data_IF_060535758244
#
_entry.id   IF_060535758244
#
_cell.length_a   1.000
_cell.length_b   1.000
_cell.length_c   1.000
_cell.angle_alpha   90.00
_cell.angle_beta   90.00
_cell.angle_gamma   90.00
#
_symmetry.space_group_name_H-M   'P 1'
#
loop_
_entity.id
_entity.type
_entity.pdbx_description
1 polymer ?
#
# COMPACT_ATOMS: atom_id res chain seq x y z
N UNK A 1 3.95 -4.13 16.20
CA UNK A 1 3.56 -3.11 15.40
C UNK A 1 5.51 -2.54 15.12
N UNK A 2 5.82 -2.31 14.09
CA UNK A 2 7.43 -1.60 13.86
C UNK A 2 7.04 -0.25 13.73
N UNK A 3 7.74 0.65 14.41
CA UNK A 3 7.85 2.15 14.21
C UNK A 3 9.22 3.06 14.21
N UNK A 4 9.46 4.01 13.65
CA UNK A 4 10.53 4.77 13.68
C UNK A 4 10.36 5.72 15.26
N UNK A 5 11.68 5.66 15.96
CA UNK A 5 11.65 6.40 16.82
C UNK A 5 11.05 7.58 16.79
N UNK A 6 11.14 8.91 15.81
CA UNK A 6 11.31 10.20 15.66
C UNK A 6 9.23 9.93 15.47
N UNK A 7 8.82 8.94 15.06
CA UNK A 7 7.35 8.80 14.65
C UNK A 7 6.88 9.10 16.25
N UNK A 8 7.46 8.18 17.03
CA UNK A 8 7.22 8.04 18.65
C UNK A 8 7.43 9.56 19.22
N UNK A 9 8.12 9.52 18.86
CA UNK A 9 8.49 11.45 19.69
C UNK A 9 7.45 12.19 18.93
N UNK A 10 7.18 12.32 18.00
CA UNK A 10 6.10 13.21 17.29
C UNK A 10 4.93 12.99 17.78
N UNK A 11 4.67 11.81 18.16
CA UNK A 11 3.02 10.73 18.41
C UNK A 11 3.03 12.20 20.43
N UNK A 12 4.02 11.59 20.70
CA UNK A 12 4.48 12.18 22.39
C UNK A 12 4.51 14.17 22.81
N UNK A 13 5.03 14.74 21.50
CA UNK A 13 4.99 16.01 21.18
C UNK A 13 3.70 16.56 21.31
N UNK A 14 2.80 15.79 20.21
CA UNK A 14 1.38 16.39 19.67
C UNK A 14 0.08 15.80 20.56
N UNK A 15 0.67 14.62 21.22
CA UNK A 15 -0.71 14.17 22.49
C UNK A 15 -0.32 14.01 23.48
N UNK A 16 0.96 14.76 24.14
CA UNK A 16 1.18 14.82 25.31
C UNK A 16 1.09 13.78 26.57
N UNK A 17 1.20 12.75 25.79
CA UNK A 17 1.47 11.42 26.71
C UNK A 17 0.00 10.92 26.72
N UNK A 18 -1.33 11.17 26.00
CA UNK A 18 -2.74 10.44 25.91
C UNK A 18 -2.63 9.47 25.17
N UNK A 19 -1.79 9.17 24.55
CA UNK A 19 -1.51 8.31 23.37
C UNK A 19 -0.51 7.33 23.74
N UNK A 20 -0.56 6.23 24.77
CA UNK A 20 0.63 5.63 25.12
C UNK A 20 1.52 4.54 23.96
N UNK A 21 2.56 5.21 23.61
CA UNK A 21 3.49 4.27 22.78
C UNK A 21 4.05 3.37 23.61
N UNK A 22 3.68 1.63 23.62
CA UNK A 22 4.29 1.18 24.52
C UNK A 22 5.11 -0.23 23.61
N UNK A 23 6.17 -0.14 24.69
CA UNK A 23 7.58 -1.06 23.98
C UNK A 23 6.58 -2.65 23.79
N UNK A 24 6.31 -3.41 22.83
CA UNK A 24 5.95 -4.63 22.54
C UNK A 24 7.20 -5.81 22.91
N UNK A 25 8.48 -5.32 23.20
CA UNK A 25 9.43 -6.45 23.30
C UNK A 25 10.49 -5.62 24.59
N UNK A 26 11.34 -6.46 25.13
CA UNK A 26 12.27 -5.36 25.30
C UNK A 26 13.63 -5.60 24.87
N UNK A 27 14.12 -4.05 25.30
CA UNK A 27 14.93 -3.69 24.33
C UNK A 27 16.50 -3.50 25.25
N UNK A 28 17.46 -4.08 24.78
CA UNK A 28 18.75 -4.33 25.35
C UNK A 28 20.01 -4.11 24.55
N UNK A 29 20.89 -3.17 24.92
CA UNK A 29 21.74 -2.73 24.50
C UNK A 29 23.15 -1.97 25.98
N UNK A 30 24.37 -2.11 25.28
CA UNK A 30 25.63 -1.30 25.88
C UNK A 30 25.15 0.11 25.33
N UNK A 31 25.02 1.46 26.11
CA UNK A 31 25.23 2.58 25.64
C UNK A 31 26.38 2.84 25.68
N UNK A 32 26.35 4.05 24.51
CA UNK A 32 27.55 4.20 23.28
C UNK A 32 28.70 5.10 24.63
N UNK A 33 27.97 5.84 25.51
CA UNK A 33 28.53 6.91 25.91
C UNK A 33 28.57 6.19 27.61
N UNK A 34 28.32 5.83 28.47
CA UNK A 34 27.90 5.21 29.70
C UNK A 34 28.59 3.93 29.64
N UNK A 35 28.98 3.53 28.92
CA UNK A 35 29.55 2.08 28.60
C UNK A 35 28.56 0.85 29.53
N UNK A 36 27.20 1.40 29.97
CA UNK A 36 26.14 0.20 30.97
C UNK A 36 25.79 -0.13 30.25
N UNK A 37 25.03 -1.32 30.68
CA UNK A 37 23.91 -1.76 30.22
C UNK A 37 22.74 -1.44 30.54
N UNK A 38 21.59 -0.70 28.97
CA UNK A 38 20.42 -0.09 29.41
C UNK A 38 19.67 -1.32 28.68
N UNK A 39 18.62 -1.45 29.77
CA UNK A 39 17.13 -2.17 29.08
C UNK A 39 15.95 -1.14 29.42
N UNK A 40 15.03 -1.37 28.11
CA UNK A 40 13.70 -0.57 28.15
C UNK A 40 12.93 -2.17 28.06
N UNK A 41 12.04 -1.93 29.15
CA UNK A 41 11.30 -3.39 29.44
C UNK A 41 9.95 -3.30 28.58
N UNK A 42 9.66 -4.75 28.11
CA UNK A 42 7.90 -4.48 27.37
C UNK A 42 7.02 -3.82 28.48
N UNK A 43 5.91 -3.83 28.03
CA UNK A 43 5.07 -2.80 28.54
C UNK A 43 5.40 -1.52 29.13
N UNK A 44 6.61 -1.04 29.01
CA UNK A 44 7.17 0.34 29.56
C UNK A 44 6.70 1.06 28.22
N UNK A 45 6.18 2.37 28.57
CA UNK A 45 6.05 3.69 27.50
C UNK A 45 6.93 3.98 27.23
N UNK A 46 7.44 4.70 25.87
CA UNK A 46 8.26 5.41 25.14
C UNK A 46 8.14 6.64 25.56
N UNK A 47 8.89 7.50 26.30
CA UNK A 47 9.28 8.70 26.22
C UNK A 47 10.66 9.64 25.56
N UNK A 48 10.81 10.78 26.26
CA UNK A 48 11.76 11.84 25.49
C UNK A 48 12.90 11.32 26.01
N UNK A 49 13.24 10.91 27.15
CA UNK A 49 14.75 10.02 27.64
C UNK A 49 14.88 8.81 27.07
N UNK A 50 14.08 7.95 27.10
CA UNK A 50 14.35 6.58 25.91
C UNK A 50 14.54 7.61 24.53
N UNK A 51 14.02 8.14 23.74
CA UNK A 51 14.46 8.65 22.51
C UNK A 51 15.92 8.96 22.93
N UNK A 52 16.18 10.06 23.53
CA UNK A 52 17.90 10.41 23.40
C UNK A 52 18.39 9.32 23.28
N UNK A 53 18.31 8.33 24.25
CA UNK A 53 18.75 6.93 24.69
C UNK A 53 19.35 6.20 23.48
N UNK A 54 18.03 5.99 22.84
CA UNK A 54 18.18 5.23 21.22
C UNK A 54 18.03 6.08 20.42
N UNK A 55 18.67 6.99 19.99
CA UNK A 55 19.14 7.85 19.05
C UNK A 55 20.44 8.02 19.05
N UNK A 56 21.18 8.03 19.87
CA UNK A 56 22.49 7.94 20.26
C UNK A 56 22.93 6.76 20.58
N UNK A 57 22.49 5.70 20.34
CA UNK A 57 22.94 4.19 20.12
C UNK A 57 22.63 4.08 18.55
N UNK A 58 22.54 4.78 17.70
CA UNK A 58 21.83 4.09 16.54
C UNK A 58 20.42 3.33 16.30
N UNK A 59 19.74 3.41 17.95
CA UNK A 59 18.55 2.45 17.05
C UNK A 59 17.35 3.34 16.72
N UNK A 60 17.47 3.27 15.48
CA UNK A 60 16.51 3.96 14.95
C UNK A 60 14.58 3.32 14.73
N UNK A 61 14.49 1.97 14.81
CA UNK A 61 13.50 1.55 15.05
C UNK A 61 12.85 1.01 16.58
N UNK A 62 11.59 1.18 17.24
CA UNK A 62 11.28 -0.12 18.24
C UNK A 62 10.27 -1.11 17.37
N UNK A 63 9.93 -1.61 18.52
CA UNK A 63 8.61 -2.59 17.78
C UNK A 63 7.77 -2.40 19.36
N UNK A 64 6.27 -1.65 18.44
CA UNK A 64 5.61 -1.44 19.47
C UNK A 64 4.06 -1.74 19.44
N UNK A 65 3.22 -2.04 21.12
CA UNK A 65 1.93 -2.72 21.10
C UNK A 65 0.89 -1.99 20.02
N UNK A 66 0.32 -2.78 18.95
CA UNK A 66 -0.70 -1.77 18.23
C UNK A 66 -2.16 -1.64 18.98
N UNK A 67 -2.49 -0.76 18.66
CA UNK A 67 -4.04 0.00 19.09
C UNK A 67 -4.61 1.25 17.79
N UNK A 68 -5.71 0.15 17.83
CA UNK A 68 -6.37 1.20 16.78
C UNK A 68 -6.27 2.86 16.82
N UNK A 69 -6.15 3.13 18.14
CA UNK A 69 -5.94 4.64 18.13
C UNK A 69 -4.48 4.91 17.79
N UNK A 70 -3.49 4.64 18.39
CA UNK A 70 -2.02 4.69 18.01
C UNK A 70 -2.42 4.63 16.27
N UNK A 71 -2.43 3.93 15.73
CA UNK A 71 -2.56 3.52 14.47
C UNK A 71 -3.24 4.79 13.48
N UNK A 72 -4.55 5.11 14.06
CA UNK A 72 -5.39 6.54 13.68
C UNK A 72 -4.41 7.50 13.68
N UNK A 73 -3.33 7.57 14.96
CA UNK A 73 -2.80 8.86 14.69
C UNK A 73 -1.58 8.93 13.87
N UNK A 74 -0.88 7.64 13.73
CA UNK A 74 0.42 7.19 12.87
C UNK A 74 0.05 7.78 11.00
N UNK A 75 -1.19 7.20 11.11
CA UNK A 75 -1.90 7.80 9.63
C UNK A 75 -2.23 9.06 9.59
N UNK A 76 -2.68 9.64 10.40
CA UNK A 76 -2.93 11.53 10.39
C UNK A 76 -1.40 11.78 10.37
N UNK A 77 -0.28 11.71 11.52
CA UNK A 77 1.06 12.50 11.00
C UNK A 77 1.68 11.75 9.77
N UNK A 78 1.69 10.49 9.55
CA UNK A 78 2.85 10.08 8.96
C UNK A 78 2.02 9.20 7.81
N UNK A 79 0.90 10.12 6.63
CA UNK A 79 0.09 9.19 5.70
C UNK A 79 0.98 8.68 4.44
N UNK A 80 2.47 8.95 4.12
CA UNK A 80 3.16 8.37 3.41
C UNK A 80 3.84 6.87 3.77
N UNK A 81 3.97 6.99 5.35
CA UNK A 81 4.47 5.51 5.97
C UNK A 81 3.01 4.79 6.33
N UNK A 82 2.21 5.53 7.09
CA UNK A 82 1.07 4.55 7.47
C UNK A 82 -0.49 4.55 6.30
N UNK A 83 -0.93 4.01 6.14
CA UNK A 83 -2.03 4.06 5.17
C UNK A 83 -3.23 3.37 5.86
N UNK A 84 -4.46 3.74 5.52
CA UNK A 84 -5.98 2.99 6.01
C UNK A 84 -5.88 1.88 5.03
N UNK A 85 -6.70 0.85 5.66
CA UNK A 85 -6.88 -0.51 5.47
C UNK A 85 -6.92 -0.25 3.89
N UNK A 86 -6.86 -1.38 3.00
CA UNK A 86 -7.70 -1.37 1.90
C UNK A 86 -9.33 -2.08 1.64
N UNK A 87 -9.34 -3.41 2.91
CA UNK A 87 -10.82 -3.59 3.29
C UNK A 87 -10.41 -4.32 4.88
N UNK A 88 -11.87 -4.46 5.00
CA UNK A 88 -11.87 -5.01 6.32
C UNK A 88 -12.54 -6.27 5.80
N UNK A 89 -12.30 -7.13 6.63
CA UNK A 89 -12.99 -8.60 6.08
C UNK A 89 -13.48 -9.52 7.45
N UNK A 90 -14.78 -10.20 7.60
CA UNK A 90 -14.68 -11.56 8.60
C UNK A 90 -13.75 -12.70 8.16
N UNK A 91 -14.03 -13.23 9.41
CA UNK A 91 -13.11 -14.77 8.93
C UNK A 91 -13.49 -15.82 7.49
N UNK A 92 -14.77 -15.79 7.46
CA UNK A 92 -15.35 -16.36 6.46
C UNK A 92 -15.12 -15.75 5.16
N UNK A 93 -15.15 -14.69 4.55
CA UNK A 93 -15.05 -14.46 3.60
C UNK A 93 -13.46 -13.63 3.29
N UNK A 94 -12.81 -13.34 4.58
CA UNK A 94 -11.20 -13.45 4.09
C UNK A 94 -11.04 -14.96 4.01
N UNK A 95 -11.28 -15.97 4.29
CA UNK A 95 -10.66 -17.55 4.47
C UNK A 95 -11.71 -17.48 2.74
N UNK A 96 -12.30 -17.33 2.03
CA UNK A 96 -12.51 -17.06 0.60
C UNK A 96 -11.46 -16.07 -0.26
N UNK A 97 -11.72 -14.59 0.61
CA UNK A 97 -10.82 -14.20 -0.61
C UNK A 97 -9.29 -14.73 -0.61
N UNK A 98 -8.51 -15.22 0.69
CA UNK A 98 -7.40 -16.02 0.75
C UNK A 98 -7.23 -16.96 -0.92
N UNK A 99 -8.16 -18.01 -0.74
CA UNK A 99 -8.51 -18.85 -1.53
C UNK A 99 -8.28 -18.51 -3.09
N UNK A 100 -9.20 -17.34 -3.27
CA UNK A 100 -9.05 -16.41 -4.16
C UNK A 100 -7.67 -16.13 -4.79
N UNK A 101 -7.06 -15.64 -4.32
CA UNK A 101 -5.56 -14.97 -4.41
C UNK A 101 -5.07 -16.25 -4.56
N UNK A 102 -4.76 -17.23 -4.00
CA UNK A 102 -3.84 -18.70 -4.55
C UNK A 102 -4.57 -19.09 -6.22
N UNK A 103 -5.75 -18.97 -5.89
CA UNK A 103 -6.24 -19.55 -7.32
C UNK A 103 -5.40 -18.65 -8.39
N UNK A 104 -5.69 -17.36 -7.99
CA UNK A 104 -5.08 -16.18 -9.02
C UNK A 104 -3.54 -16.27 -9.28
N UNK A 105 -3.04 -16.46 -8.20
CA UNK A 105 -1.02 -17.18 -8.27
C UNK A 105 -0.89 -18.31 -8.65
N UNK A 106 -2.07 -19.11 -8.78
CA UNK A 106 -1.48 -21.01 -9.72
C UNK A 106 -1.95 -20.07 -11.13
N UNK A 107 -2.77 -19.41 -11.44
CA UNK A 107 -3.17 -19.11 -13.31
C UNK A 107 -2.64 -17.69 -13.55
N UNK A 108 -1.50 -17.36 -12.69
CA UNK A 108 -0.77 -16.41 -13.44
C UNK A 108 0.56 -16.28 -12.94
N UNK A 109 1.20 -15.37 -13.51
CA UNK A 109 3.06 -15.40 -12.50
C UNK A 109 3.19 -14.14 -11.88
N UNK A 110 2.18 -13.54 -11.37
CA UNK A 110 2.37 -12.43 -11.17
C UNK A 110 1.61 -13.11 -9.48
N UNK A 111 2.32 -12.65 -8.56
CA UNK A 111 2.58 -13.34 -6.58
C UNK A 111 2.05 -12.05 -6.39
N UNK A 112 0.31 -12.36 -5.79
CA UNK A 112 -0.14 -11.98 -4.45
C UNK A 112 -0.28 -12.42 -3.28
N UNK A 113 -0.46 -11.45 -2.21
CA UNK A 113 -0.74 -11.77 -0.74
C UNK A 113 -1.68 -10.68 -0.34
N UNK A 114 -1.53 -10.56 1.11
CA UNK A 114 -2.37 -9.82 1.97
C UNK A 114 -1.47 -9.11 2.89
N UNK A 115 -1.00 -8.04 3.17
CA UNK A 115 -0.63 -7.50 4.53
C UNK A 115 -1.45 -6.87 5.71
N UNK A 116 -1.54 -7.28 6.89
CA UNK A 116 -1.95 -7.07 8.00
C UNK A 116 -1.98 -5.70 8.13
N UNK A 117 -3.41 -5.35 8.52
CA UNK A 117 -3.80 -3.84 8.95
C UNK A 117 -3.57 -3.71 10.76
N UNK A 118 -4.08 -5.09 10.81
CA UNK A 118 -4.49 -4.94 12.37
C UNK A 118 -3.41 -6.44 12.80
N UNK A 119 -3.72 -6.12 14.63
CA UNK A 119 -2.81 -7.77 15.16
C UNK A 119 -4.14 -8.69 15.87
N UNK A 120 -3.89 -9.70 15.36
CA UNK A 120 -5.06 -10.66 15.90
C UNK A 120 -3.98 -11.17 16.82
N UNK A 121 -4.85 -11.83 18.02
CA UNK A 121 -4.14 -12.27 19.19
C UNK A 121 -5.05 -13.67 19.30
N UNK A 122 -4.89 -14.77 20.10
CA UNK A 122 -5.06 -15.64 20.90
C UNK A 122 -4.82 -15.63 21.85
N UNK A 123 -5.21 -15.99 23.47
CA UNK A 123 -4.76 -15.77 24.71
C UNK A 123 -3.56 -15.11 24.94
N UNK A 124 -3.23 -14.29 24.46
CA UNK A 124 -2.46 -12.73 24.40
C UNK A 124 -0.99 -13.24 23.31
N UNK A 125 -1.55 -14.68 22.62
CA UNK A 125 -0.36 -14.90 22.11
C UNK A 125 -0.53 -14.19 19.78
N UNK A 126 0.24 -13.22 19.58
CA UNK A 126 0.22 -12.62 18.53
C UNK A 126 0.18 -13.95 17.44
N UNK A 127 -1.14 -14.02 16.30
CA UNK A 127 -1.17 -14.93 15.62
C UNK A 127 -0.76 -14.10 14.25
N UNK A 128 -0.96 -13.24 14.25
CA UNK A 128 -0.94 -12.35 13.01
C UNK A 128 -0.69 -10.56 13.25
N UNK A 129 0.86 -10.59 13.06
CA UNK A 129 1.03 -9.21 13.33
C UNK A 129 0.74 -8.02 12.26
N UNK A 130 0.76 -6.77 12.77
CA UNK A 130 0.70 -5.47 11.99
C UNK A 130 1.47 -5.32 11.09
N UNK A 131 1.13 -5.55 9.89
CA UNK A 131 2.19 -5.14 8.68
C UNK A 131 3.24 -6.74 8.16
N UNK A 132 2.47 -7.88 8.48
CA UNK A 132 2.88 -8.57 8.26
C UNK A 132 1.96 -9.35 6.97
N UNK A 133 2.92 -9.77 6.29
CA UNK A 133 2.30 -10.79 4.95
C UNK A 133 1.78 -11.71 5.50
N UNK A 134 1.13 -12.04 4.55
CA UNK A 134 -0.21 -13.06 4.53
C UNK A 134 -0.47 -13.68 2.96
N UNK A 135 0.25 -14.74 2.99
CA UNK A 135 -0.39 -15.76 1.88
C UNK A 135 -1.02 -16.59 2.47
N UNK A 136 -1.47 -17.64 1.10
CA UNK A 136 -2.62 -18.56 1.58
C UNK A 136 -1.87 -19.62 2.38
N UNK A 137 -0.91 -20.16 2.23
CA UNK A 137 -0.83 -21.18 3.13
C UNK A 137 0.06 -20.95 4.49
N UNK A 138 0.81 -19.72 4.64
CA UNK A 138 0.64 -18.86 6.14
C UNK A 138 -0.86 -18.83 6.43
N UNK A 139 -1.74 -18.31 5.62
CA UNK A 139 -3.44 -18.10 6.57
C UNK A 139 -3.89 -19.65 6.87
N UNK A 140 -3.70 -20.58 5.77
CA UNK A 140 -3.79 -22.05 5.94
C UNK A 140 -3.54 -22.70 7.24
N UNK A 141 -2.25 -22.30 7.73
CA UNK A 141 -1.74 -22.56 8.93
C UNK A 141 -2.03 -21.72 10.40
N UNK A 142 -2.12 -20.65 10.38
CA UNK A 142 -2.47 -19.98 11.14
C UNK A 142 -4.54 -19.93 11.48
N UNK A 143 -5.33 -20.02 10.77
CA UNK A 143 -6.40 -19.78 11.03
C UNK A 143 -7.44 -20.49 12.10
N UNK A 144 -6.82 -21.84 11.84
CA UNK A 144 -7.32 -22.66 13.54
C UNK A 144 -6.97 -22.01 14.92
N UNK A 145 -6.03 -20.93 14.56
CA UNK A 145 -6.40 -20.24 16.52
C UNK A 145 -6.74 -19.21 16.03
N UNK A 146 -7.66 -18.18 14.69
CA UNK A 146 -7.99 -17.03 14.79
C UNK A 146 -9.36 -17.48 15.28
N UNK A 147 -10.26 -16.43 16.16
CA UNK A 147 -11.77 -16.61 16.21
C UNK A 147 -12.31 -16.56 14.80
N UNK A 148 -14.09 -16.81 15.12
CA UNK A 148 -14.40 -16.92 13.89
C UNK A 148 -15.35 -15.53 13.81
N UNK A 149 -15.55 -14.69 14.57
CA UNK A 149 -16.12 -13.67 14.96
C UNK A 149 -14.86 -12.61 14.92
N UNK A 150 -13.66 -12.56 14.40
CA UNK A 150 -12.69 -11.57 13.76
C UNK A 150 -12.86 -10.92 13.08
N UNK A 151 -12.74 -9.83 13.29
CA UNK A 151 -12.49 -8.82 12.25
C UNK A 151 -11.07 -8.44 11.58
N UNK A 152 -10.65 -8.93 10.13
CA UNK A 152 -9.66 -8.73 9.54
C UNK A 152 -9.47 -7.76 8.72
N UNK A 153 -8.63 -6.33 8.90
CA UNK A 153 -8.32 -5.42 8.07
C UNK A 153 -7.06 -5.44 7.45
N UNK A 154 -6.94 -5.63 5.98
CA UNK A 154 -5.48 -5.94 5.78
C UNK A 154 -5.27 -4.89 3.97
N UNK A 155 -4.11 -4.66 4.10
CA UNK A 155 -3.59 -4.18 2.20
C UNK A 155 -3.22 -5.17 1.35
N UNK A 156 -3.53 -4.49 0.02
CA UNK A 156 -3.41 -5.30 -0.93
C UNK A 156 -2.07 -5.37 -1.24
N UNK A 157 -1.18 -6.46 -1.40
CA UNK A 157 -0.05 -6.50 -2.13
C UNK A 157 0.05 -5.44 -3.51
N UNK A 158 -0.82 -5.35 -4.29
CA UNK A 158 -1.30 -4.66 -5.27
C UNK A 158 -2.12 -3.28 -5.16
N UNK A 159 -1.02 -2.23 -5.67
CA UNK A 159 -1.23 -1.21 -5.30
C UNK A 159 -0.60 -0.01 -6.49
N UNK A 160 -1.67 0.79 -6.11
CA UNK A 160 -1.12 2.11 -7.33
C UNK A 160 -1.19 1.54 -8.74
N UNK A 161 -1.53 3.00 -10.11
CA UNK A 161 -1.65 3.15 -10.85
C UNK A 161 -0.19 3.08 -12.10
N UNK A 162 -0.55 2.83 -13.17
CA UNK A 162 0.57 2.88 -13.93
C UNK A 162 -0.05 3.48 -15.26
N UNK A 163 0.62 4.82 -15.55
CA UNK A 163 -0.39 5.73 -16.78
C UNK A 163 0.57 5.39 -17.49
N UNK A 164 -0.08 5.09 -18.81
CA UNK A 164 0.85 4.12 -20.15
C UNK A 164 0.60 5.26 -21.21
N UNK A 165 1.21 5.67 -21.92
CA UNK A 165 1.40 6.78 -22.84
C UNK A 165 2.83 6.23 -24.27
N UNK A 166 2.57 5.42 -24.97
CA UNK A 166 3.53 5.60 -26.00
C UNK A 166 3.64 6.64 -26.56
N UNK A 167 5.29 7.39 -26.78
CA UNK A 167 5.42 8.88 -27.10
C UNK A 167 6.51 8.14 -27.72
N UNK A 168 6.79 8.25 -29.09
CA UNK A 168 8.10 8.45 -30.26
C UNK A 168 7.83 9.68 -30.91
N UNK A 169 9.39 10.57 -30.68
CA UNK A 169 9.54 11.44 -30.95
C UNK A 169 9.35 11.56 -32.48
N UNK A 170 9.04 10.61 -33.15
CA UNK A 170 8.77 10.51 -35.03
C UNK A 170 7.27 11.03 -34.98
N UNK A 171 6.70 10.34 -34.21
CA UNK A 171 4.79 10.09 -34.00
C UNK A 171 4.44 11.96 -34.23
N UNK A 172 4.03 11.72 -35.42
CA UNK A 172 3.01 13.07 -35.96
C UNK A 172 1.97 13.79 -34.80
N UNK A 173 1.55 12.71 -34.02
CA UNK A 173 0.92 13.13 -33.02
C UNK A 173 1.78 13.50 -31.23
N UNK A 174 2.50 13.56 -31.52
CA UNK A 174 3.74 13.08 -30.25
C UNK A 174 3.14 14.33 -29.44
N UNK A 175 3.13 15.82 -30.11
CA UNK A 175 2.83 16.75 -28.96
C UNK A 175 1.51 16.82 -28.16
N UNK A 176 0.36 15.65 -29.05
CA UNK A 176 -1.03 15.64 -28.56
C UNK A 176 -0.99 14.76 -27.46
N UNK A 177 0.20 13.61 -27.94
CA UNK A 177 0.21 12.72 -26.52
C UNK A 177 1.19 13.26 -25.27
N UNK A 178 1.75 13.71 -25.40
CA UNK A 178 2.56 14.58 -24.25
C UNK A 178 1.77 15.73 -23.62
N UNK A 179 0.81 16.09 -24.27
CA UNK A 179 -0.14 17.26 -23.31
C UNK A 179 -1.43 15.96 -22.45
N UNK A 180 -1.62 14.93 -23.55
CA UNK A 180 -2.71 14.33 -22.74
C UNK A 180 -2.23 13.47 -21.22
N UNK A 181 -0.80 13.17 -21.72
CA UNK A 181 -0.54 12.30 -20.97
C UNK A 181 0.04 13.43 -19.73
N UNK A 182 0.35 14.63 -19.77
CA UNK A 182 0.69 15.10 -18.33
C UNK A 182 -0.59 15.59 -17.79
N UNK A 183 -1.43 16.11 -18.39
CA UNK A 183 -3.31 16.35 -17.96
C UNK A 183 -3.78 15.14 -16.72
N UNK A 184 -3.03 13.67 -17.66
CA UNK A 184 -3.76 12.45 -16.90
C UNK A 184 -2.58 12.52 -15.43
N UNK A 185 -1.56 12.70 -15.27
CA UNK A 185 -0.56 12.92 -14.56
C UNK A 185 -1.33 14.18 -13.60
N UNK A 186 -1.33 14.82 -13.92
CA UNK A 186 -1.94 16.41 -13.09
C UNK A 186 -3.23 15.98 -12.61
N UNK A 187 -4.13 15.12 -13.42
CA UNK A 187 -5.48 14.69 -12.36
C UNK A 187 -5.34 13.60 -11.39
N UNK A 188 -4.37 12.96 -11.67
CA UNK A 188 -3.96 11.23 -10.40
C UNK A 188 -3.19 12.14 -9.66
N UNK A 189 -2.34 13.12 -9.70
CA UNK A 189 -1.83 13.80 -8.65
C UNK A 189 -2.05 15.00 -7.73
N UNK A 190 -2.48 16.02 -8.57
CA UNK A 190 -3.13 17.29 -8.11
C UNK A 190 -4.43 17.30 -7.79
N UNK A 191 -5.50 16.87 -8.68
CA UNK A 191 -6.76 17.07 -8.45
C UNK A 191 -7.15 15.94 -7.40
N UNK A 192 -6.70 14.64 -7.57
CA UNK A 192 -6.94 13.63 -6.29
C UNK A 192 -6.57 14.58 -4.83
N UNK A 193 -5.35 15.39 -4.61
CA UNK A 193 -4.90 15.96 -3.52
C UNK A 193 -6.44 17.22 -3.10
N UNK A 194 -6.08 18.03 -3.69
CA UNK A 194 -7.05 18.80 -3.66
C UNK A 194 -8.37 19.06 -3.62
N UNK A 195 -9.38 18.01 -4.63
CA UNK A 195 -10.68 17.54 -4.26
C UNK A 195 -11.37 16.72 -3.66
N UNK A 196 -10.16 16.06 -2.64
CA UNK A 196 -10.89 15.22 -1.96
C UNK A 196 -11.33 14.03 -2.61
N UNK A 197 -11.25 13.45 -3.96
CA UNK A 197 -11.58 12.09 -4.50
C UNK A 197 -10.24 11.11 -3.98
N UNK A 198 -11.10 10.26 -3.18
CA UNK A 198 -10.43 9.22 -2.64
C UNK A 198 -10.42 7.92 -3.98
N UNK A 199 -9.33 7.49 -4.47
CA UNK A 199 -9.57 6.42 -5.39
C UNK A 199 -9.76 5.23 -4.49
N UNK A 200 -9.36 4.44 -3.52
CA UNK A 200 -8.94 3.89 -2.47
C UNK A 200 -8.48 4.48 -0.90
N UNK A 201 -8.74 3.48 0.29
CA UNK A 201 -8.23 4.36 1.37
C UNK A 201 -6.68 3.90 1.32
N UNK A 202 -6.31 3.63 0.84
CA UNK A 202 -4.71 2.88 0.61
C UNK A 202 -3.60 3.35 -0.63
N UNK A 203 -4.51 4.05 -1.06
CA UNK A 203 -3.57 4.99 -2.35
C UNK A 203 -3.45 6.30 -1.87
N UNK A 204 -2.42 6.59 -2.19
CA UNK A 204 -1.64 7.49 -2.06
C UNK A 204 -0.65 8.02 -3.53
N UNK A 205 -1.73 9.59 -4.20
CA UNK A 205 -1.21 9.33 -5.57
C UNK A 205 0.08 10.15 -5.74
N UNK A 206 1.26 10.53 -4.61
CA UNK A 206 2.69 10.97 -4.72
C UNK A 206 3.19 9.67 -4.53
N UNK A 207 2.73 8.74 -4.29
CA UNK A 207 3.97 7.53 -4.51
C UNK A 207 3.42 6.19 -4.89
N UNK A 208 2.65 6.05 -5.68
CA UNK A 208 1.47 5.07 -5.98
C UNK A 208 1.13 5.36 -8.12
N UNK A 209 1.54 6.29 -7.99
CA UNK A 209 1.42 6.95 -9.40
C UNK A 209 2.49 6.61 -10.40
N UNK A 210 2.56 5.94 -11.41
CA UNK A 210 3.97 5.64 -12.04
C UNK A 210 3.70 5.91 -13.65
N UNK A 211 4.65 5.85 -14.38
CA UNK A 211 4.15 6.34 -15.84
C UNK A 211 4.98 5.62 -16.48
N UNK A 212 4.54 5.19 -18.39
CA UNK A 212 5.63 4.65 -18.59
C UNK A 212 5.05 4.95 -20.11
N UNK A 213 6.66 5.46 -21.07
CA UNK A 213 6.72 5.70 -22.29
C UNK A 213 6.52 4.69 -23.16
N UNK A 214 7.02 3.43 -23.09
CA UNK A 214 7.30 2.48 -24.25
C UNK A 214 6.67 1.35 -23.86
N UNK A 215 6.48 0.41 -24.23
CA UNK A 215 5.55 -1.06 -24.14
C UNK A 215 6.85 -1.88 -23.48
N UNK A 216 8.13 -2.35 -23.39
CA UNK A 216 9.13 -2.75 -22.53
C UNK A 216 9.45 -1.77 -21.23
N UNK A 217 9.23 -0.44 -21.33
CA UNK A 217 9.21 0.37 -19.77
C UNK A 217 7.64 -0.28 -19.07
N UNK A 218 6.42 0.11 -19.83
CA UNK A 218 5.42 -0.42 -19.14
C UNK A 218 5.21 -1.91 -18.67
N UNK A 219 5.94 -2.89 -19.19
CA UNK A 219 5.48 -4.25 -19.01
C UNK A 219 6.44 -4.36 -17.42
N UNK A 220 7.99 -3.72 -17.89
CA UNK A 220 8.77 -4.03 -16.67
C UNK A 220 8.61 -2.99 -15.38
N UNK A 221 7.24 -1.93 -15.77
CA UNK A 221 7.55 -1.37 -14.27
C UNK A 221 6.52 -1.81 -13.33
N UNK A 222 5.14 -2.88 -14.36
CA UNK A 222 4.37 -3.57 -14.28
C UNK A 222 4.49 -4.36 -13.17
N UNK A 223 5.84 -5.00 -13.67
CA UNK A 223 6.23 -6.28 -12.80
C UNK A 223 6.93 -5.99 -11.85
N UNK A 224 7.93 -4.92 -11.93
CA UNK A 224 8.39 -4.35 -10.43
C UNK A 224 7.97 -4.01 -9.40
N UNK A 225 6.45 -2.61 -9.70
CA UNK A 225 6.03 -2.15 -9.01
C UNK A 225 4.52 -2.83 -8.04
N UNK A 226 4.28 -3.53 -8.43
CA UNK A 226 3.24 -4.31 -8.57
C UNK A 226 2.04 -3.79 -8.89
N UNK A 227 1.77 -2.43 -9.80
CA UNK A 227 0.50 -1.82 -9.63
C UNK A 227 -0.67 -2.76 -9.82
N UNK A 228 -1.78 -1.73 -9.25
CA UNK A 228 -3.01 -2.48 -9.33
C UNK A 228 -4.04 -2.35 -10.72
N UNK A 229 -3.81 -1.11 -11.19
CA UNK A 229 -4.14 -0.94 -12.59
C UNK A 229 -3.32 -0.42 -13.50
N UNK A 230 -3.50 -0.59 -14.44
CA UNK A 230 -2.72 -0.13 -15.87
C UNK A 230 -3.68 0.78 -16.40
N UNK A 231 -3.86 1.61 -16.16
CA UNK A 231 -4.50 2.66 -17.68
C UNK A 231 -3.58 3.34 -18.70
N UNK A 232 -4.20 3.03 -19.76
CA UNK A 232 -3.54 3.71 -20.90
C UNK A 232 -4.11 5.13 -21.69
N UNK A 233 -3.21 6.20 -21.68
CA UNK A 233 -3.72 7.28 -22.00
C UNK A 233 -3.23 7.88 -23.76
N UNK A 234 -4.14 7.55 -24.34
CA UNK A 234 -4.32 7.63 -25.80
C UNK A 234 -5.37 7.84 -26.09
N UNK A 235 -5.80 8.99 -26.82
CA UNK A 235 -6.71 8.80 -28.39
C UNK A 235 -7.31 7.75 -28.70
N UNK A 236 -6.24 6.71 -29.23
CA UNK A 236 -6.25 5.60 -30.15
C UNK A 236 -5.51 5.04 -29.97
N UNK A 237 -6.39 3.68 -29.59
CA UNK A 237 -5.53 2.46 -29.79
C UNK A 237 -4.71 1.79 -30.71
N UNK A 238 -3.56 1.95 -30.82
CA UNK A 238 -2.59 1.06 -31.98
C UNK A 238 -2.34 -0.35 -31.65
N UNK A 239 -1.68 -1.43 -32.83
CA UNK A 239 -1.37 -2.17 -32.35
C UNK A 239 -0.30 -2.29 -31.11
N UNK A 240 0.52 -1.52 -31.15
CA UNK A 240 1.71 -1.41 -29.90
C UNK A 240 0.99 -1.65 -28.37
N UNK A 241 -0.30 -0.92 -28.67
CA UNK A 241 -0.91 -1.14 -27.43
C UNK A 241 -1.56 -2.36 -26.98
N UNK A 242 -2.03 -3.15 -28.29
CA UNK A 242 -2.68 -4.56 -28.49
C UNK A 242 -1.23 -5.76 -27.91
N UNK A 243 -0.20 -5.43 -28.45
CA UNK A 243 0.85 -6.11 -28.08
C UNK A 243 1.17 -6.18 -26.25
N UNK A 244 1.30 -5.01 -25.89
CA UNK A 244 1.34 -4.55 -24.08
C UNK A 244 0.41 -4.99 -23.63
N UNK A 245 -0.77 -5.25 -24.13
CA UNK A 245 -2.34 -6.03 -23.42
C UNK A 245 -2.13 -7.59 -23.62
N UNK A 246 -1.86 -8.16 -24.44
CA UNK A 246 -1.62 -9.24 -24.71
C UNK A 246 -0.20 -9.76 -23.94
N UNK A 247 0.42 -9.01 -23.77
CA UNK A 247 1.87 -9.60 -23.07
C UNK A 247 1.86 -9.52 -21.54
N UNK A 248 0.70 -8.38 -21.26
CA UNK A 248 0.28 -8.25 -19.72
C UNK A 248 -0.63 -9.35 -19.08
N UNK A 249 -1.71 -9.76 -19.86
CA UNK A 249 -2.76 -10.67 -19.80
C UNK A 249 -2.00 -11.88 -20.25
N UNK A 250 -1.09 -12.46 -21.04
CA UNK A 250 -0.61 -13.33 -20.95
C UNK A 250 0.91 -13.58 -19.60
N UNK A 251 1.33 -12.58 -18.82
CA UNK A 251 1.68 -12.79 -17.34
C UNK A 251 1.02 -12.79 -16.37
N UNK A 252 -0.29 -11.82 -16.52
CA UNK A 252 -1.30 -11.70 -15.51
C UNK A 252 -2.79 -11.83 -16.00
N UNK A 253 -3.21 -13.11 -16.00
CA UNK A 253 -5.05 -12.41 -17.09
C UNK A 253 -5.86 -11.96 -16.26
N UNK A 254 -5.37 -11.41 -14.77
CA UNK A 254 -6.28 -10.63 -14.19
C UNK A 254 -6.40 -9.25 -13.95
N UNK A 255 -5.28 -8.78 -14.88
CA UNK A 255 -4.58 -7.28 -15.13
C UNK A 255 -5.77 -6.86 -15.25
N UNK A 256 -5.74 -5.52 -14.55
CA UNK A 256 -6.96 -4.27 -14.58
C UNK A 256 -6.71 -3.39 -15.83
N UNK A 257 -7.17 -3.27 -16.78
CA UNK A 257 -6.64 -2.51 -17.52
C UNK A 257 -7.81 -1.20 -17.69
N UNK A 258 -7.76 0.05 -17.89
CA UNK A 258 -8.45 1.49 -18.22
C UNK A 258 -7.66 1.95 -19.55
N UNK A 259 -9.02 2.96 -20.42
CA UNK A 259 -8.58 3.68 -21.35
C UNK A 259 -9.62 4.95 -21.51
N UNK A 260 -7.76 5.85 -20.87
CA UNK A 260 -8.66 7.46 -21.03
C UNK A 260 -8.58 7.87 -22.70
N UNK A 261 -9.50 7.93 -23.56
CA UNK A 261 -9.92 8.57 -24.94
C UNK A 261 -9.95 9.48 -25.01
N UNK A 262 -10.19 10.02 -24.14
CA UNK A 262 -10.37 11.49 -24.21
C UNK A 262 -10.68 12.55 -23.03
N UNK A 263 -9.61 12.98 -22.41
CA UNK A 263 -9.53 13.54 -21.40
C UNK A 263 -9.97 15.29 -21.30
N UNK A 264 -10.70 16.02 -20.69
CA UNK A 264 -11.32 17.35 -21.15
C UNK A 264 -11.26 18.08 -19.22
N UNK A 265 -10.99 18.69 -19.35
CA UNK A 265 -12.00 19.55 -17.26
C UNK A 265 -13.48 19.55 -17.75
N UNK A 266 -13.87 18.90 -18.69
CA UNK A 266 -15.71 18.67 -18.25
C UNK A 266 -16.15 17.05 -18.13
N UNK A 267 -14.96 16.20 -17.79
CA UNK A 267 -14.80 14.97 -18.06
C UNK A 267 -14.00 14.08 -17.06
N UNK A 268 -13.69 14.91 -16.37
CA UNK A 268 -12.55 14.54 -15.61
C UNK A 268 -12.93 13.75 -14.09
N UNK A 269 -14.21 14.01 -13.50
CA UNK A 269 -14.75 13.49 -12.66
C UNK A 269 -15.43 12.52 -13.19
N UNK A 270 -16.31 11.87 -14.59
CA UNK A 270 -16.89 10.81 -14.91
C UNK A 270 -15.36 9.36 -15.36
N UNK A 271 -14.00 10.16 -15.82
CA UNK A 271 -12.93 9.34 -15.64
C UNK A 271 -12.83 8.90 -14.61
N UNK A 272 -12.15 9.60 -13.73
CA UNK A 272 -12.20 9.04 -12.12
C UNK A 272 -12.70 8.23 -11.43
N UNK A 273 -14.39 8.47 -11.64
CA UNK A 273 -14.99 7.70 -11.36
C UNK A 273 -15.02 6.23 -12.00
N UNK A 274 -14.67 6.51 -13.58
CA UNK A 274 -14.58 5.31 -14.11
C UNK A 274 -13.17 4.02 -13.99
N UNK A 275 -11.90 5.52 -13.54
CA UNK A 275 -11.11 4.26 -12.88
C UNK A 275 -11.01 3.82 -11.37
N UNK A 276 -12.18 4.42 -10.87
CA UNK A 276 -12.18 4.21 -9.45
C UNK A 276 -12.64 2.97 -9.55
N UNK A 277 -13.96 2.52 -10.02
CA UNK A 277 -14.68 1.20 -10.33
C UNK A 277 -13.45 0.05 -10.92
N UNK A 278 -12.76 0.50 -12.29
CA UNK A 278 -11.93 -0.19 -12.44
C UNK A 278 -10.70 -1.14 -11.46
N UNK A 279 -10.34 0.11 -10.31
CA UNK A 279 -9.21 0.02 -9.63
C UNK A 279 -9.79 -1.13 -8.15
N UNK A 280 -11.13 -0.70 -7.68
CA UNK A 280 -11.53 -1.61 -6.61
C UNK A 280 -12.42 -2.52 -7.09
N UNK A 281 -12.60 -3.13 -8.39
CA UNK A 281 -12.95 -4.31 -8.73
C UNK A 281 -11.89 -5.50 -8.13
N UNK A 282 -12.29 -6.85 -7.92
CA UNK A 282 -11.37 -8.22 -7.97
C UNK A 282 -11.69 -9.05 -9.54
N UNK A 283 -10.95 -8.84 -10.48
CA UNK A 283 -11.29 -9.94 -11.39
C UNK A 283 -11.57 -11.52 -11.06
N UNK A 284 -10.59 -11.37 -9.63
CA UNK A 284 -10.32 -12.98 -9.68
C UNK A 284 -11.46 -13.52 -8.40
N UNK A 285 -12.03 -12.15 -7.79
CA UNK A 285 -13.68 -13.11 -7.09
C UNK A 285 -14.50 -13.15 -7.80
#
# INVERSE_FOLDING_TARGET
MVINIEEGLRILEKYSGSIPVIYQKDIKFVDKLTKHEVRFFQGTTFDFDHYEVLLRNGINKIEVVFSELLFAKLVSLFPQTYRLPFATKNFIDFDKYMSAIDDANRLSKRKRSVISATEITNKGIIIIGYGEDITFEKWNRIKGGVDRKTEISFYSSERGVLLVTFMKATDSNYLQKFFMHSEAVALFVEKMKNEGFVLSPDFYADTDVYTATSEEESFSKYVETNVRLVVIVDSNITEDYKNLIVKLRTYDRFVRINAITNLSPANELEVLKAIKKSYLTDNFL
#
